data_IF_409027903834
#
_entry.id   IF_409027903834
#
_cell.length_a   1.000
_cell.length_b   1.000
_cell.length_c   1.000
_cell.angle_alpha   90.00
_cell.angle_beta   90.00
_cell.angle_gamma   90.00
#
_symmetry.space_group_name_H-M   'P 1'
#
loop_
_entity.id
_entity.type
_entity.pdbx_description
1 polymer ?
#
# COMPACT_ATOMS: atom_id res chain seq x y z
N UNK A 1 26.20 1.15 1.15
CA UNK A 1 25.89 0.67 2.85
C UNK A 1 26.39 -0.34 3.20
N UNK A 2 26.68 -0.52 4.13
CA UNK A 2 27.40 -2.15 4.68
C UNK A 2 26.04 -2.34 5.34
N UNK A 3 25.19 -3.56 4.58
CA UNK A 3 24.61 -4.46 4.93
C UNK A 3 24.69 -5.86 5.45
N UNK A 4 25.67 -5.69 6.66
CA UNK A 4 26.28 -7.63 7.16
C UNK A 4 25.55 -8.13 7.82
N UNK A 5 24.64 -7.29 8.83
CA UNK A 5 23.59 -8.14 9.56
C UNK A 5 22.14 -8.29 8.99
N UNK A 6 21.76 -9.53 8.42
CA UNK A 6 20.78 -10.07 7.73
C UNK A 6 19.34 -10.31 8.66
N UNK A 7 18.37 -10.04 8.90
CA UNK A 7 17.56 -10.39 9.63
C UNK A 7 16.77 -11.17 8.44
N UNK A 8 16.30 -12.34 8.71
CA UNK A 8 14.98 -13.18 8.13
C UNK A 8 13.72 -12.94 8.56
N UNK A 9 12.57 -12.74 7.78
CA UNK A 9 11.15 -12.72 8.01
C UNK A 9 10.42 -13.09 6.87
N UNK A 10 9.51 -14.41 7.15
CA UNK A 10 8.70 -15.51 6.26
C UNK A 10 7.35 -15.68 6.45
N UNK A 11 6.88 -15.34 5.08
CA UNK A 11 5.14 -15.71 5.06
C UNK A 11 5.00 -17.64 5.84
N UNK A 12 3.71 -17.78 6.10
CA UNK A 12 3.66 -19.03 6.29
C UNK A 12 4.05 -20.07 5.53
N UNK A 13 4.37 -19.67 4.43
CA UNK A 13 3.85 -21.00 3.55
C UNK A 13 5.10 -21.64 3.34
N UNK A 14 5.11 -23.00 2.64
CA UNK A 14 6.28 -23.87 2.98
C UNK A 14 7.19 -23.76 2.02
N UNK A 15 6.67 -23.15 0.96
CA UNK A 15 8.21 -22.59 0.29
C UNK A 15 9.14 -21.79 0.93
N UNK A 16 8.44 -20.47 2.02
CA UNK A 16 9.17 -19.10 2.37
C UNK A 16 9.22 -19.94 3.46
N UNK A 17 9.05 -20.75 4.48
CA UNK A 17 9.90 -21.62 5.11
C UNK A 17 10.86 -22.24 4.79
N UNK A 18 10.92 -23.12 3.97
CA UNK A 18 12.10 -24.05 3.05
C UNK A 18 13.20 -22.82 3.19
N UNK A 19 12.61 -21.41 2.36
CA UNK A 19 13.66 -20.59 2.18
C UNK A 19 14.29 -20.14 3.29
N UNK A 20 13.45 -19.88 4.04
CA UNK A 20 13.82 -19.32 5.87
C UNK A 20 15.07 -19.90 6.25
N UNK A 21 14.65 -21.35 6.42
CA UNK A 21 15.72 -22.55 6.91
C UNK A 21 17.16 -22.36 6.64
N UNK A 22 17.37 -22.36 5.01
CA UNK A 22 18.25 -22.17 3.98
C UNK A 22 18.72 -21.61 4.29
N UNK A 23 18.58 -19.93 3.78
CA UNK A 23 19.38 -18.51 4.30
C UNK A 23 19.23 -18.41 5.59
N UNK A 24 18.65 -18.99 6.77
CA UNK A 24 19.41 -18.80 8.04
C UNK A 24 20.27 -19.74 8.38
N UNK A 25 20.91 -20.70 7.98
CA UNK A 25 21.68 -22.36 7.56
C UNK A 25 23.15 -21.29 7.17
N UNK A 26 23.39 -20.14 5.79
CA UNK A 26 23.81 -20.10 5.26
C UNK A 26 24.55 -18.70 5.81
N UNK A 27 23.65 -17.46 6.76
CA UNK A 27 24.15 -16.20 6.84
C UNK A 27 23.61 -16.33 8.53
N UNK A 28 23.44 -17.33 9.04
CA UNK A 28 23.20 -17.03 10.66
C UNK A 28 21.65 -16.46 11.03
N UNK A 29 20.82 -16.59 12.41
CA UNK A 29 20.00 -16.33 12.94
C UNK A 29 20.10 -15.05 13.29
N UNK A 30 19.44 -14.20 13.35
CA UNK A 30 19.39 -12.64 13.61
C UNK A 30 18.22 -11.80 14.08
N UNK A 31 17.79 -11.32 14.95
CA UNK A 31 16.65 -10.29 15.29
C UNK A 31 16.73 -9.45 14.97
N UNK A 32 15.76 -8.54 14.34
CA UNK A 32 15.76 -7.46 13.54
C UNK A 32 16.41 -6.21 14.22
N UNK A 33 15.82 -6.38 15.30
CA UNK A 33 16.91 -5.10 16.12
C UNK A 33 17.82 -4.95 16.27
N UNK A 34 18.77 -5.82 15.61
CA UNK A 34 20.46 -6.35 15.72
C UNK A 34 20.81 -6.00 14.64
N UNK A 35 19.81 -5.31 12.75
CA UNK A 35 19.94 -6.39 11.32
C UNK A 35 20.54 -4.51 10.71
N UNK A 36 20.71 -4.96 9.65
CA UNK A 36 21.13 -3.82 8.86
C UNK A 36 20.34 -3.68 7.97
N UNK A 37 19.21 -4.96 7.73
CA UNK A 37 18.88 -5.24 6.50
C UNK A 37 17.28 -6.52 7.00
N UNK A 38 16.39 -6.34 6.60
CA UNK A 38 15.11 -7.48 6.84
C UNK A 38 15.17 -8.17 4.81
N UNK A 39 15.27 -8.98 5.40
CA UNK A 39 14.98 -9.69 4.13
C UNK A 39 13.81 -10.82 4.51
N UNK A 40 12.59 -9.86 3.45
CA UNK A 40 11.22 -10.54 3.48
C UNK A 40 11.10 -11.61 2.90
N UNK A 41 10.75 -13.35 2.98
CA UNK A 41 10.46 -14.21 2.14
C UNK A 41 8.87 -14.62 1.65
N UNK A 42 8.28 -14.42 0.90
CA UNK A 42 6.62 -14.47 0.47
C UNK A 42 6.28 -14.06 -0.56
N UNK A 43 4.73 -13.22 -0.82
CA UNK A 43 4.90 -12.17 -2.05
C UNK A 43 4.30 -11.37 -1.55
N UNK A 44 4.03 -10.41 -2.19
CA UNK A 44 3.07 -8.74 -1.91
C UNK A 44 2.70 -8.60 -0.73
N UNK A 45 1.68 -9.79 -0.35
CA UNK A 45 0.67 -9.40 0.65
C UNK A 45 1.59 -9.65 1.89
N UNK A 46 2.80 -10.30 2.05
CA UNK A 46 4.04 -10.74 3.10
C UNK A 46 4.49 -9.17 3.35
N UNK A 47 4.83 -8.50 2.01
CA UNK A 47 5.74 -8.02 1.82
C UNK A 47 4.92 -6.55 2.82
N UNK A 48 3.78 -6.68 2.30
CA UNK A 48 2.84 -5.56 2.86
C UNK A 48 2.69 -5.36 4.25
N UNK A 49 2.93 -6.61 5.18
CA UNK A 49 2.47 -6.77 6.42
C UNK A 49 4.05 -6.42 6.85
N UNK A 50 5.40 -6.79 6.51
CA UNK A 50 6.58 -6.60 6.84
C UNK A 50 6.91 -5.11 6.72
N UNK A 51 6.35 -4.50 5.86
CA UNK A 51 6.19 -2.98 5.23
C UNK A 51 5.84 -2.48 6.85
N UNK A 52 4.58 -2.47 6.89
CA UNK A 52 3.37 -2.13 8.25
C UNK A 52 4.26 -2.12 9.39
N UNK A 53 4.98 -3.55 9.83
CA UNK A 53 5.59 -4.07 11.14
C UNK A 53 6.56 -3.49 11.25
N UNK A 54 8.00 -3.26 10.50
CA UNK A 54 8.91 -2.11 10.02
C UNK A 54 8.77 -1.38 9.75
N UNK A 55 7.98 -0.40 9.48
CA UNK A 55 8.13 1.26 9.35
C UNK A 55 8.67 2.08 10.42
N UNK A 56 8.85 2.07 11.44
CA UNK A 56 9.33 2.67 12.47
C UNK A 56 10.96 2.05 12.87
N UNK A 57 11.04 1.06 11.89
CA UNK A 57 12.50 1.05 12.17
C UNK A 57 13.68 1.36 11.48
N UNK A 58 13.23 2.10 10.50
CA UNK A 58 14.02 2.95 9.24
C UNK A 58 14.72 1.18 8.70
N UNK A 59 14.83 0.37 9.16
CA UNK A 59 15.47 -0.74 8.13
C UNK A 59 15.00 -0.90 7.10
N UNK A 60 16.37 -0.61 6.05
CA UNK A 60 15.48 -1.11 4.42
C UNK A 60 15.33 -2.74 4.29
N UNK A 61 14.06 -2.81 3.69
CA UNK A 61 13.79 -3.88 3.32
C UNK A 61 13.98 -4.59 1.79
N UNK A 62 14.56 -5.84 1.49
CA UNK A 62 14.50 -6.59 0.88
C UNK A 62 13.62 -7.73 0.33
N UNK A 63 12.94 -7.85 -0.44
CA UNK A 63 11.99 -9.09 -0.68
C UNK A 63 12.37 -9.86 -1.63
N UNK A 64 11.77 -11.20 -1.15
CA UNK A 64 12.02 -12.30 -2.19
C UNK A 64 11.05 -13.03 -2.72
N UNK A 65 10.35 -13.31 -3.51
CA UNK A 65 9.71 -13.85 -4.20
C UNK A 65 9.18 -15.77 -3.31
N UNK A 66 8.49 -15.55 -2.78
CA UNK A 66 7.85 -17.19 -2.85
C UNK A 66 6.45 -17.01 -2.82
N UNK A 67 5.86 -16.38 -3.02
CA UNK A 67 4.58 -16.88 -3.62
C UNK A 67 4.38 -16.76 -5.05
N UNK A 68 3.21 -16.64 -5.58
CA UNK A 68 2.86 -16.38 -7.61
C UNK A 68 3.13 -15.13 -7.92
N UNK A 69 2.92 -14.41 -7.79
CA UNK A 69 3.44 -12.70 -7.82
C UNK A 69 4.01 -11.89 -7.52
N UNK A 70 4.78 -10.63 -7.75
CA UNK A 70 5.77 -10.80 -6.87
C UNK A 70 6.07 -9.04 -7.10
N UNK A 71 5.29 -8.01 -7.01
CA UNK A 71 5.27 -7.27 -7.52
C UNK A 71 6.13 -5.84 -7.03
N UNK A 72 5.99 -6.27 -5.34
CA UNK A 72 7.12 -5.58 -4.73
C UNK A 72 8.31 -6.61 -4.14
N UNK A 73 8.56 -7.45 -4.78
CA UNK A 73 9.60 -8.63 -4.69
C UNK A 73 10.24 -8.71 -5.54
N UNK A 74 11.81 -9.32 -4.84
CA UNK A 74 12.66 -9.73 -6.06
C UNK A 74 12.75 -10.91 -6.47
N UNK A 75 13.61 -11.18 -7.42
CA UNK A 75 13.65 -12.79 -7.55
C UNK A 75 14.23 -14.02 -6.70
N UNK A 76 14.06 -15.15 -6.30
CA UNK A 76 14.47 -16.10 -5.52
C UNK A 76 16.06 -16.49 -5.82
N UNK A 77 16.89 -15.88 -4.95
CA UNK A 77 17.83 -16.59 -5.05
C UNK A 77 18.71 -16.73 -4.19
N UNK A 78 19.14 -17.54 -3.71
CA UNK A 78 20.02 -18.42 -2.51
C UNK A 78 21.91 -17.74 -2.39
N UNK A 79 22.04 -17.99 -3.85
CA UNK A 79 23.52 -17.27 -3.99
C UNK A 79 23.97 -16.02 -3.90
N UNK A 80 24.91 -15.42 -3.84
CA UNK A 80 25.71 -13.66 -3.62
C UNK A 80 24.60 -13.41 -3.21
N UNK A 81 23.84 -13.31 -1.87
CA UNK A 81 22.61 -12.29 -1.44
C UNK A 81 23.07 -10.77 -0.81
N UNK A 82 24.78 -11.01 0.01
CA UNK A 82 25.47 -9.79 0.12
C UNK A 82 25.74 -9.02 -0.96
N UNK A 83 26.12 -9.92 -2.04
CA UNK A 83 26.47 -8.96 -3.21
C UNK A 83 25.22 -8.00 -4.18
N UNK A 84 23.92 -8.55 -3.73
CA UNK A 84 22.94 -8.33 -4.28
C UNK A 84 22.49 -7.58 -3.40
N UNK A 85 22.48 -7.38 -2.29
CA UNK A 85 22.41 -6.84 -1.29
C UNK A 85 22.95 -5.44 -1.29
N UNK A 86 24.30 -5.42 -1.23
CA UNK A 86 25.06 -4.43 -1.65
C UNK A 86 24.97 -3.11 -3.07
N UNK A 87 24.58 -4.18 -4.14
CA UNK A 87 24.45 -3.46 -5.68
C UNK A 87 22.87 -2.77 -5.33
N UNK A 88 22.03 -3.24 -4.59
CA UNK A 88 20.37 -3.15 -4.91
C UNK A 88 19.86 -2.25 -5.03
N UNK A 89 18.88 -1.28 -6.16
CA UNK A 89 18.86 0.29 -5.80
C UNK A 89 17.68 0.27 -4.61
N UNK A 90 17.64 1.45 -4.14
CA UNK A 90 17.38 1.86 -3.11
C UNK A 90 15.70 3.12 -3.77
N UNK A 91 14.60 2.14 -3.12
CA UNK A 91 13.40 3.12 -3.11
C UNK A 91 12.74 3.51 -1.93
N UNK A 92 12.24 4.84 -1.89
CA UNK A 92 11.62 5.10 -0.89
C UNK A 92 10.15 5.38 -0.77
N UNK A 93 9.52 5.18 0.20
CA UNK A 93 8.00 4.74 0.17
C UNK A 93 7.48 5.56 1.01
N UNK A 94 6.23 6.45 0.87
CA UNK A 94 5.59 7.20 1.99
C UNK A 94 4.61 6.56 1.84
N UNK A 95 3.60 6.23 3.31
CA UNK A 95 2.19 5.63 2.76
C UNK A 95 1.28 6.60 3.42
N UNK A 96 0.18 6.54 3.05
CA UNK A 96 -1.57 7.32 3.03
C UNK A 96 -1.66 7.24 4.63
N UNK A 97 -1.73 8.48 5.44
CA UNK A 97 -2.26 8.17 6.56
C UNK A 97 -3.78 8.90 6.77
N UNK A 98 -4.31 7.52 7.21
CA UNK A 98 -6.25 7.55 7.47
C UNK A 98 -6.13 7.71 8.46
N UNK A 99 -7.43 8.68 8.71
CA UNK A 99 -8.07 9.31 10.04
C UNK A 99 -9.61 9.00 9.74
N UNK A 100 -10.40 8.09 10.76
CA UNK A 100 -11.31 7.57 10.07
C UNK A 100 -12.48 7.83 11.55
N UNK A 101 -13.11 8.74 11.36
CA UNK A 101 -14.40 8.71 12.53
C UNK A 101 -15.60 8.12 12.32
N UNK A 102 -15.88 7.44 13.01
CA UNK A 102 -17.03 6.95 13.10
C UNK A 102 -18.09 7.29 13.89
N UNK A 103 -19.58 7.14 13.28
CA UNK A 103 -20.65 7.63 13.98
C UNK A 103 -21.03 7.75 15.50
N UNK A 104 -20.24 6.85 16.10
CA UNK A 104 -20.29 7.22 17.77
C UNK A 104 -19.27 8.03 18.20
N UNK A 105 -18.45 9.06 16.83
CA UNK A 105 -17.67 9.84 17.17
C UNK A 105 -15.99 9.63 17.56
N UNK A 106 -15.66 8.41 17.84
CA UNK A 106 -14.56 7.44 17.89
C UNK A 106 -13.65 7.89 16.32
N UNK A 107 -12.07 8.38 17.26
CA UNK A 107 -11.56 8.27 15.74
C UNK A 107 -10.51 7.42 15.74
N UNK A 108 -10.34 6.58 14.65
CA UNK A 108 -9.25 5.79 14.14
C UNK A 108 -8.52 5.99 13.21
N UNK A 109 -7.18 6.23 13.61
CA UNK A 109 -5.67 6.58 12.78
C UNK A 109 -4.71 5.13 12.28
N UNK A 110 -4.67 4.94 11.30
CA UNK A 110 -4.08 3.99 10.50
C UNK A 110 -3.50 4.54 9.10
N UNK A 111 -2.36 3.58 8.45
CA UNK A 111 -1.81 3.90 7.41
C UNK A 111 -1.67 3.18 6.22
N UNK A 112 -1.52 3.64 5.49
CA UNK A 112 -1.89 2.19 3.82
C UNK A 112 -0.32 2.66 2.96
N UNK A 113 0.22 1.89 2.37
CA UNK A 113 0.99 2.03 1.60
C UNK A 113 0.58 1.70 -0.03
N UNK A 114 -0.26 1.00 -0.12
CA UNK A 114 -1.19 0.73 -1.37
C UNK A 114 -2.63 1.93 -1.15
N UNK A 115 -3.44 1.83 -0.63
CA UNK A 115 -4.58 2.61 -0.62
C UNK A 115 -5.46 2.59 0.98
N UNK A 116 -6.34 3.84 0.43
CA UNK A 116 -7.54 4.05 1.49
C UNK A 116 -8.63 3.59 0.83
N UNK A 117 -9.20 2.28 1.05
CA UNK A 117 -10.65 2.10 0.48
C UNK A 117 -11.73 2.51 1.30
N UNK A 118 -12.59 3.05 0.70
CA UNK A 118 -14.29 2.86 1.31
C UNK A 118 -14.90 2.50 0.37
N UNK A 119 -15.75 1.10 1.14
CA UNK A 119 -17.05 0.43 0.79
C UNK A 119 -17.93 0.39 1.25
N UNK A 120 -19.59 0.54 1.02
CA UNK A 120 -20.59 -0.09 1.49
C UNK A 120 -20.71 -1.10 2.15
N UNK A 121 -21.48 -1.09 2.91
CA UNK A 121 -21.73 -2.22 4.23
C UNK A 121 -22.91 -3.41 3.78
N UNK A 122 -23.78 -2.75 3.05
CA UNK A 122 -25.51 -3.14 2.64
C UNK A 122 -25.43 -3.02 1.11
N UNK A 123 -26.74 -3.43 0.80
CA UNK A 123 -26.72 -3.62 -0.66
C UNK A 123 -26.87 -2.15 -1.37
N UNK A 124 -27.42 -1.11 -0.23
CA UNK A 124 -27.72 0.49 -0.90
C UNK A 124 -26.58 0.46 -1.14
N UNK A 125 -26.23 1.46 -2.32
CA UNK A 125 -25.24 2.32 -2.58
C UNK A 125 -25.09 3.38 -1.86
N UNK A 126 -23.65 3.22 -1.14
CA UNK A 126 -23.06 4.70 -0.62
C UNK A 126 -23.63 6.20 -1.26
N UNK A 127 -23.73 6.98 -0.34
CA UNK A 127 -23.33 8.42 -1.06
C UNK A 127 -22.54 8.92 -0.40
N UNK A 128 -21.28 9.61 -1.11
CA UNK A 128 -20.08 10.30 -0.51
C UNK A 128 -19.97 11.52 -0.37
N UNK A 129 -19.40 12.37 0.16
CA UNK A 129 -19.57 14.03 -0.36
C UNK A 129 -17.92 13.83 -0.28
N UNK A 130 -16.86 14.17 -1.31
CA UNK A 130 -15.57 14.23 -1.78
C UNK A 130 -15.02 15.59 -1.51
N UNK A 131 -13.80 16.03 -0.42
CA UNK A 131 -13.30 17.19 -1.07
C UNK A 131 -12.29 17.10 -0.56
N UNK A 132 -11.49 17.92 -1.23
CA UNK A 132 -9.68 18.62 -1.70
C UNK A 132 -9.44 19.66 -1.49
N UNK A 133 -8.33 19.72 -0.38
CA UNK A 133 -7.92 20.72 0.50
C UNK A 133 -9.01 21.67 1.22
N UNK A 134 -9.87 21.39 2.14
CA UNK A 134 -11.02 21.66 2.62
C UNK A 134 -12.26 21.83 1.18
N UNK A 135 -11.69 22.09 0.13
CA UNK A 135 -13.21 22.18 -0.77
C UNK A 135 -13.45 21.19 -1.18
N UNK A 136 -14.94 21.53 -1.02
CA UNK A 136 -16.19 20.40 -1.86
C UNK A 136 -15.78 20.30 -3.01
N UNK A 137 -15.41 19.39 -3.98
CA UNK A 137 -15.23 19.19 -5.17
C UNK A 137 -16.37 17.73 -5.80
N UNK A 138 -16.99 17.28 -4.94
CA UNK A 138 -17.95 16.45 -5.29
C UNK A 138 -18.81 16.10 -4.02
N UNK A 139 -20.36 17.22 -4.43
CA UNK A 139 -21.39 17.23 -3.76
C UNK A 139 -21.97 15.54 -2.94
N UNK A 140 -22.34 14.76 -4.00
CA UNK A 140 -22.40 13.52 -4.05
C UNK A 140 -22.17 12.92 -5.15
N UNK A 141 -21.48 11.57 -4.40
CA UNK A 141 -21.09 10.37 -5.22
C UNK A 141 -21.66 8.82 -5.11
N UNK A 142 -22.79 8.53 -6.36
CA UNK A 142 -23.73 7.39 -5.31
C UNK A 142 -22.36 5.84 -6.08
N UNK A 143 -22.46 5.26 -5.36
CA UNK A 143 -21.49 4.41 -5.91
C UNK A 143 -21.34 2.49 -4.78
N UNK A 144 -20.27 2.14 -5.46
CA UNK A 144 -19.69 0.97 -4.40
C UNK A 144 -19.08 1.19 -2.95
N UNK A 145 -18.12 2.29 -3.79
CA UNK A 145 -17.21 2.98 -2.87
C UNK A 145 -16.53 4.18 -3.29
N UNK A 146 -15.17 3.95 -2.84
CA UNK A 146 -14.16 4.72 -3.96
C UNK A 146 -12.91 4.51 -2.95
N UNK A 147 -11.37 4.99 -3.49
CA UNK A 147 -10.27 4.87 -3.02
C UNK A 147 -9.35 5.70 -3.37
N UNK A 148 -7.97 6.24 -2.45
CA UNK A 148 -7.14 7.09 -2.55
C UNK A 148 -6.27 6.20 -2.54
N UNK A 149 -5.10 6.21 -3.80
CA UNK A 149 -4.19 5.14 -4.01
C UNK A 149 -2.63 5.93 -4.24
N UNK A 150 -1.53 5.57 -3.62
CA UNK A 150 -0.68 5.88 -3.47
C UNK A 150 -0.25 5.47 -4.90
N UNK A 151 1.19 6.16 -5.65
CA UNK A 151 1.46 5.03 -7.01
C UNK A 151 2.12 3.61 -6.96
N UNK A 152 2.25 3.25 -5.37
CA UNK A 152 2.69 2.16 -5.18
C UNK A 152 1.55 1.51 -5.23
N UNK A 153 0.58 1.99 -4.91
CA UNK A 153 -1.01 0.73 -4.69
C UNK A 153 -1.51 1.09 -5.80
N UNK A 154 -1.25 1.75 -6.87
CA UNK A 154 -1.53 2.05 -8.33
C UNK A 154 -2.22 0.79 -9.54
N UNK A 155 -1.13 0.00 -8.76
CA UNK A 155 -1.58 -1.28 -9.73
C UNK A 155 -1.75 -2.37 -8.63
N UNK A 156 -2.21 -2.34 -7.89
CA UNK A 156 -3.21 -3.18 -6.87
C UNK A 156 -4.69 -2.94 -6.92
N UNK A 157 -5.53 -2.48 -5.96
CA UNK A 157 -6.77 -2.33 -6.06
C UNK A 157 -7.17 -1.31 -6.73
N UNK A 158 -6.45 -0.14 -6.87
CA UNK A 158 -6.75 1.22 -7.83
C UNK A 158 -7.35 0.24 -9.20
N UNK A 159 -5.79 -0.28 -9.71
CA UNK A 159 -6.33 -0.93 -10.75
C UNK A 159 -6.99 -2.01 -11.34
N UNK A 160 -7.83 -2.62 -10.26
CA UNK A 160 -9.16 -3.59 -10.47
C UNK A 160 -9.98 -2.66 -10.43
N UNK A 161 -10.00 -1.45 -9.88
CA UNK A 161 -11.11 -0.63 -10.05
C UNK A 161 -11.38 0.49 -10.94
N UNK A 162 -10.19 0.12 -12.01
CA UNK A 162 -10.17 0.98 -13.16
C UNK A 162 -9.12 2.09 -12.68
N UNK A 163 -8.72 2.53 -11.97
CA UNK A 163 -7.99 3.71 -11.97
C UNK A 163 -6.86 3.92 -12.30
N UNK A 164 -6.57 4.99 -12.66
CA UNK A 164 -4.65 5.05 -13.50
C UNK A 164 -3.75 4.49 -12.36
N UNK A 165 -2.69 4.07 -13.50
CA UNK A 165 -1.31 3.61 -12.97
C UNK A 165 -0.49 4.78 -13.25
N UNK A 166 -0.14 4.79 -11.69
CA UNK A 166 1.16 6.12 -11.46
C UNK A 166 2.69 5.83 -11.50
N UNK A 167 3.34 6.57 -12.35
CA UNK A 167 4.68 6.01 -12.41
C UNK A 167 5.38 6.22 -10.87
N UNK A 168 6.10 5.45 -10.42
CA UNK A 168 6.60 5.12 -8.86
C UNK A 168 7.61 6.63 -9.19
N UNK A 169 7.83 7.38 -7.48
CA UNK A 169 8.07 8.48 -6.95
C UNK A 169 7.52 9.93 -8.15
N UNK A 170 6.06 9.40 -9.01
CA UNK A 170 5.62 10.81 -9.20
C UNK A 170 4.67 11.33 -8.17
N UNK A 171 4.74 12.48 -7.85
CA UNK A 171 4.30 13.43 -6.70
C UNK A 171 3.05 13.57 -6.69
N UNK A 172 2.10 12.21 -7.31
CA UNK A 172 0.66 12.09 -7.59
C UNK A 172 -0.26 11.18 -6.37
N UNK A 173 -1.46 11.45 -6.41
CA UNK A 173 -2.08 10.39 -5.50
C UNK A 173 -3.30 10.51 -6.97
N UNK A 174 -4.04 8.45 -6.84
CA UNK A 174 -4.66 8.31 -7.79
C UNK A 174 -6.09 8.00 -6.95
N UNK A 175 -7.21 8.97 -6.98
CA UNK A 175 -8.23 9.23 -6.48
C UNK A 175 -9.70 8.57 -7.54
N UNK A 176 -9.94 7.33 -7.30
CA UNK A 176 -10.79 6.11 -8.30
C UNK A 176 -11.93 5.77 -7.11
N UNK A 177 -12.87 6.47 -8.52
CA UNK A 177 -14.53 5.19 -7.68
C UNK A 177 -14.60 4.14 -8.16
N UNK A 178 -15.62 3.09 -7.01
CA UNK A 178 -15.90 1.80 -7.87
C UNK A 178 -16.72 1.96 -8.06
N UNK A 179 -17.55 1.25 -8.86
CA UNK A 179 -18.79 1.24 -9.66
C UNK A 179 -19.35 2.42 -9.20
N UNK A 180 -18.93 3.54 -9.78
CA UNK A 180 -20.04 5.00 -10.06
C UNK A 180 -21.50 4.90 -10.67
N UNK A 181 -22.25 4.94 -9.71
CA UNK A 181 -23.57 5.24 -10.35
C UNK A 181 -23.90 6.46 -10.77
N UNK A 182 -23.73 7.59 -10.05
CA UNK A 182 -23.87 8.92 -10.54
C UNK A 182 -22.62 9.62 -9.70
N UNK A 183 -22.01 10.80 -10.59
CA UNK A 183 -22.19 10.75 -11.45
C UNK A 183 -21.77 9.91 -12.98
N UNK A 184 -21.83 9.08 -13.45
CA UNK A 184 -21.80 7.84 -14.40
C UNK A 184 -20.95 8.32 -15.04
N UNK A 185 -20.31 9.47 -15.28
CA UNK A 185 -18.81 9.59 -16.45
C UNK A 185 -17.89 10.21 -15.52
N UNK A 186 -17.76 10.23 -14.46
CA UNK A 186 -16.84 10.51 -13.38
C UNK A 186 -15.98 9.36 -12.92
N UNK A 187 -14.76 9.47 -13.83
CA UNK A 187 -13.66 8.50 -13.50
C UNK A 187 -12.64 8.43 -12.12
N UNK A 188 -12.45 9.14 -11.64
CA UNK A 188 -11.78 9.83 -10.57
C UNK A 188 -11.12 10.89 -11.12
N UNK A 189 -10.06 11.42 -10.45
CA UNK A 189 -9.23 12.67 -10.72
C UNK A 189 -8.07 11.75 -10.13
N UNK A 190 -6.63 12.19 -10.97
CA UNK A 190 -5.35 12.80 -10.01
C UNK A 190 -5.22 13.98 -9.45
N UNK A 191 -4.72 13.45 -7.95
CA UNK A 191 -3.99 14.65 -7.09
C UNK A 191 -3.21 14.84 -7.10
N UNK A 192 -2.07 16.18 -6.77
CA UNK A 192 -1.06 16.31 -5.93
C UNK A 192 -0.72 15.74 -4.59
N UNK A 193 0.47 14.86 -4.48
CA UNK A 193 0.48 14.44 -3.46
C UNK A 193 1.12 14.80 -2.28
N UNK A 194 0.61 16.02 -1.60
CA UNK A 194 0.45 17.05 -1.12
C UNK A 194 -1.17 17.50 -0.55
N UNK A 195 -2.08 16.51 -1.47
CA UNK A 195 -3.23 16.86 -0.95
C UNK A 195 -4.08 16.16 -0.03
N UNK A 196 -4.98 17.33 0.91
CA UNK A 196 -5.74 16.30 1.87
C UNK A 196 -7.27 16.03 1.24
N UNK A 197 -7.16 15.04 1.60
CA UNK A 197 -8.68 14.35 0.90
C UNK A 197 -9.55 13.66 2.08
N UNK A 198 -10.60 14.42 2.05
CA UNK A 198 -11.67 14.03 2.95
C UNK A 198 -13.21 13.38 2.72
N UNK A 199 -13.47 12.23 2.83
CA UNK A 199 -15.15 11.52 2.77
C UNK A 199 -15.69 11.72 3.26
N UNK A 200 -16.89 12.77 3.20
CA UNK A 200 -17.61 12.62 4.83
C UNK A 200 -19.07 11.41 3.72
N UNK A 201 -19.72 10.80 4.82
CA UNK A 201 -20.56 9.57 4.28
C UNK A 201 -21.77 10.47 4.12
N UNK A 202 -22.90 10.47 3.47
CA UNK A 202 -24.11 11.10 3.72
C UNK A 202 -25.01 10.08 4.10
N UNK A 203 -26.12 10.55 4.50
CA UNK A 203 -26.87 9.04 4.92
C UNK A 203 -26.02 7.58 5.47
N UNK A 204 -25.06 7.62 6.43
CA UNK A 204 -24.51 6.57 7.19
C UNK A 204 -25.52 5.90 8.06
N UNK A 205 -26.27 6.25 8.64
CA UNK A 205 -27.47 5.38 9.48
C UNK A 205 -27.95 4.71 8.39
N UNK A 206 -28.18 4.90 7.14
CA UNK A 206 -29.16 4.04 6.13
C UNK A 206 -27.77 3.61 5.19
N UNK A 207 -26.93 3.69 5.03
CA UNK A 207 -26.36 3.61 3.76
C UNK A 207 -24.32 4.03 4.73
N UNK A 208 -24.36 2.41 5.76
CA UNK A 208 -23.32 2.39 6.39
C UNK A 208 -22.09 2.14 5.50
N UNK A 209 -20.46 2.48 5.75
CA UNK A 209 -20.07 2.39 4.84
C UNK A 209 -18.45 2.26 5.82
N UNK A 210 -17.71 1.06 5.57
CA UNK A 210 -16.08 1.32 6.03
C UNK A 210 -15.20 1.54 5.62
N UNK A 211 -14.09 2.10 5.97
CA UNK A 211 -12.80 2.39 5.86
C UNK A 211 -11.96 1.09 5.82
N UNK A 212 -10.84 0.85 4.89
CA UNK A 212 -9.92 -0.40 4.53
C UNK A 212 -8.85 0.82 4.52
N UNK A 213 -7.80 1.24 5.16
CA UNK A 213 -5.75 1.12 4.67
C UNK A 213 -5.67 -0.11 5.08
N UNK A 214 -5.43 -0.76 3.69
CA UNK A 214 -4.25 -1.78 3.35
C UNK A 214 -5.22 -2.84 3.79
N UNK A 215 -5.00 -3.08 5.33
CA UNK A 215 -5.56 -4.36 5.62
C UNK A 215 -6.85 -3.81 7.36
N UNK A 216 -6.22 -2.54 7.25
CA UNK A 216 -7.08 -2.63 8.83
C UNK A 216 -8.17 -1.59 8.24
N UNK A 217 -9.48 -2.48 8.87
CA UNK A 217 -10.56 -1.92 8.74
C UNK A 217 -11.25 -1.01 9.93
N UNK A 218 -11.96 -0.16 9.16
CA UNK A 218 -12.81 0.75 10.33
C UNK A 218 -14.26 0.89 10.02
N UNK A 219 -15.12 0.35 10.75
CA UNK A 219 -16.47 0.33 10.02
C UNK A 219 -17.53 1.39 10.30
N UNK A 220 -18.81 1.44 10.12
CA UNK A 220 -19.86 2.67 10.36
C UNK A 220 -19.03 4.36 10.32
N UNK A 221 -18.29 4.01 9.52
CA UNK A 221 -17.18 5.93 9.25
C UNK A 221 -18.64 6.45 9.13
N UNK A 222 -18.37 7.60 9.32
CA UNK A 222 -18.94 9.11 8.65
C UNK A 222 -18.14 9.92 8.34
N UNK A 223 -16.59 10.34 8.78
CA UNK A 223 -16.01 11.33 8.03
C UNK A 223 -14.58 10.18 8.10
N UNK A 224 -13.86 10.36 7.03
CA UNK A 224 -12.29 10.16 6.70
C UNK A 224 -11.58 10.63 6.32
N UNK A 225 -10.44 11.07 6.67
CA UNK A 225 -9.51 12.27 6.19
C UNK A 225 -8.30 11.35 5.84
N UNK A 226 -7.38 11.87 4.97
CA UNK A 226 -6.28 11.35 4.04
C UNK A 226 -5.44 12.03 3.26
N UNK A 227 -4.13 11.74 3.72
CA UNK A 227 -3.14 12.54 3.51
C UNK A 227 -1.82 11.65 3.65
N UNK A 228 -0.36 12.03 2.65
CA UNK A 228 0.70 11.54 3.20
C UNK A 228 1.27 11.82 4.12
N UNK A 229 1.89 10.84 4.65
CA UNK A 229 2.28 10.76 6.03
C UNK A 229 3.73 11.12 5.58
N UNK A 230 4.18 12.01 5.82
CA UNK A 230 5.63 12.71 5.81
C UNK A 230 6.49 12.40 6.64
N UNK A 231 6.42 12.03 7.91
CA UNK A 231 6.92 11.44 9.06
C UNK A 231 7.46 10.30 8.80
N UNK A 232 6.43 8.98 7.98
CA UNK A 232 7.16 7.77 7.99
C UNK A 232 7.16 7.14 6.53
N UNK A 233 8.46 6.52 6.33
CA UNK A 233 8.49 6.17 5.27
C UNK A 233 9.20 4.69 4.96
N UNK A 234 9.36 4.10 4.17
CA UNK A 234 9.98 2.09 3.96
C UNK A 234 10.73 2.31 3.21
N UNK A 235 12.06 1.85 3.38
CA UNK A 235 13.24 2.07 2.29
C UNK A 235 13.10 0.49 1.37
N UNK A 236 12.43 0.63 0.42
CA UNK A 236 12.84 -0.89 0.01
C UNK A 236 13.81 -1.22 -1.37
N UNK A 237 14.51 -2.26 -0.88
CA UNK A 237 15.45 -2.97 -2.07
C UNK A 237 15.60 -3.64 -3.04
N UNK A 238 15.75 -3.49 -4.55
CA UNK A 238 15.42 -3.71 -5.44
C UNK A 238 16.55 -4.15 -6.13
N UNK A 239 16.65 -5.44 -7.07
CA UNK A 239 18.01 -5.91 -7.34
C UNK A 239 18.44 -4.71 -8.62
N UNK A 240 19.55 -4.22 -9.65
CA UNK A 240 19.54 -3.69 -10.51
C UNK A 240 18.93 -4.17 -11.56
N UNK A 241 18.22 -3.28 -12.87
CA UNK A 241 17.57 -3.49 -13.61
C UNK A 241 15.91 -4.26 -13.11
N UNK A 242 15.49 -4.31 -11.99
CA UNK A 242 14.56 -4.98 -11.42
C UNK A 242 13.71 -3.63 -10.69
N UNK A 243 14.10 -2.26 -11.14
CA UNK A 243 13.42 -1.80 -9.77
C UNK A 243 11.88 -1.26 -10.01
N UNK A 244 11.65 -1.23 -8.82
CA UNK A 244 9.94 -0.96 -8.95
C UNK A 244 8.82 0.23 -9.70
N UNK A 245 9.52 1.12 -10.69
CA UNK A 245 9.63 2.21 -11.69
C UNK A 245 9.45 1.55 -12.76
N UNK A 246 10.21 0.49 -13.22
CA UNK A 246 10.71 -0.74 -14.00
C UNK A 246 9.65 -1.16 -14.25
N UNK A 247 8.89 -2.06 -13.14
CA UNK A 247 7.46 -3.48 -13.07
C UNK A 247 6.20 -2.27 -13.12
N UNK A 248 6.50 -1.22 -12.72
CA UNK A 248 4.97 -0.49 -12.82
C UNK A 248 4.56 0.31 -14.49
N UNK A 249 6.31 0.54 -14.87
CA UNK A 249 6.01 1.21 -16.97
C UNK A 249 5.39 -0.31 -16.99
N UNK A 250 6.16 -1.21 -16.81
CA UNK A 250 5.94 -2.90 -17.73
C UNK A 250 4.33 -3.21 -17.72
N UNK A 251 4.00 -2.45 -15.95
CA UNK A 251 2.08 -3.38 -15.89
C UNK A 251 1.40 -2.28 -16.86
N UNK A 252 1.32 -1.59 -17.64
CA UNK A 252 1.01 -0.83 -18.20
C UNK A 252 0.91 -1.30 -19.79
N UNK A 253 1.98 -1.70 -20.12
CA UNK A 253 1.51 -2.31 -21.72
C UNK A 253 1.30 -4.01 -21.68
N UNK A 254 0.66 -4.36 -20.14
CA UNK A 254 0.07 -5.99 -20.09
C UNK A 254 -1.28 -5.76 -20.22
N UNK A 255 -1.67 -6.64 -20.91
CA UNK A 255 -3.46 -6.78 -21.63
C UNK A 255 -3.55 -8.33 -20.87
#
# INVERSE_FOLDING_TARGET
MKLNRIAFVASDSPAAKRALTKLQKAHGVRDPDGADVIVALGGDGHMLQTMHRFVSTGLPIYGMNRGTVGFLMNDYGEKDLADRLQAAELTVIHPLRMEATSEGGDTQTAIAFNEVSLLRQRHQAAKIRVSVDGQVRLEELACDGILLSTPVGSTAYNLSAHGPILPVGSPLLALTPISAFRPRRWRGAILPQTAEVTFTILESEKRPVAAVADHLEVRHVQTVKIAEDKKRSVKMLFDPGHSLAERVLNEQFKY
#
